data_IF_020575628879
#
_entry.id   IF_020575628879
#
_cell.length_a   1.000
_cell.length_b   1.000
_cell.length_c   1.000
_cell.angle_alpha   90.00
_cell.angle_beta   90.00
_cell.angle_gamma   90.00
#
_symmetry.space_group_name_H-M   'P 1'
#
loop_
_entity.id
_entity.type
_entity.pdbx_description
1 polymer ?
#
# COMPACT_ATOMS: atom_id res chain seq x y z
N UNK A 1 70.24 -50.72 -23.49
CA UNK A 1 68.62 -50.12 -22.94
C UNK A 1 68.16 -50.06 -21.62
N UNK A 2 68.52 -48.83 -21.25
CA UNK A 2 67.68 -48.13 -20.14
C UNK A 2 66.43 -48.74 -19.34
N UNK A 3 65.96 -49.38 -18.41
CA UNK A 3 64.96 -49.09 -17.21
C UNK A 3 65.42 -49.01 -15.55
N UNK A 4 65.27 -47.63 -15.61
CA UNK A 4 65.18 -47.71 -14.36
C UNK A 4 63.63 -47.61 -13.80
N UNK A 5 63.21 -48.46 -12.38
CA UNK A 5 62.03 -48.54 -11.83
C UNK A 5 62.15 -47.46 -11.29
N UNK A 6 60.84 -46.51 -11.17
CA UNK A 6 60.31 -45.27 -10.15
C UNK A 6 59.22 -46.21 -9.46
N UNK A 7 59.36 -46.46 -8.38
CA UNK A 7 57.91 -46.46 -7.57
C UNK A 7 57.19 -45.02 -7.26
N UNK A 8 56.14 -44.68 -7.31
CA UNK A 8 54.96 -43.97 -6.85
C UNK A 8 54.35 -44.47 -5.53
N UNK A 9 54.69 -43.54 -4.88
CA UNK A 9 53.82 -43.38 -3.70
C UNK A 9 52.63 -42.72 -3.45
N UNK A 10 51.61 -43.62 -3.58
CA UNK A 10 50.18 -42.82 -3.48
C UNK A 10 49.84 -41.97 -2.34
N UNK A 11 49.68 -41.11 -1.96
CA UNK A 11 49.45 -40.43 -0.38
C UNK A 11 47.52 -39.78 -0.72
N UNK A 12 47.07 -41.00 0.01
CA UNK A 12 45.97 -40.43 0.25
C UNK A 12 45.34 -39.17 0.81
N UNK A 13 45.14 -38.03 0.82
CA UNK A 13 44.52 -37.01 1.21
C UNK A 13 42.97 -37.27 2.20
N UNK A 14 42.59 -37.47 2.96
CA UNK A 14 41.03 -37.66 3.41
C UNK A 14 40.40 -36.57 3.40
N UNK A 15 39.98 -35.41 2.36
CA UNK A 15 39.64 -34.34 2.94
C UNK A 15 38.09 -34.75 3.14
N UNK A 16 37.91 -34.47 5.16
CA UNK A 16 36.71 -34.08 5.48
C UNK A 16 35.85 -32.55 4.87
N UNK A 17 35.15 -33.34 4.12
CA UNK A 17 33.99 -31.53 3.87
C UNK A 17 32.57 -31.95 4.57
N UNK A 18 33.29 -31.10 5.92
CA UNK A 18 32.24 -31.06 6.98
C UNK A 18 31.02 -29.85 5.93
N UNK A 19 29.46 -30.20 5.65
CA UNK A 19 28.82 -30.37 5.97
C UNK A 19 28.06 -29.49 7.02
N UNK A 20 28.72 -27.91 6.95
CA UNK A 20 27.28 -27.25 8.08
C UNK A 20 26.41 -26.49 7.93
N UNK A 21 25.38 -27.71 8.07
CA UNK A 21 23.89 -27.18 7.80
C UNK A 21 23.77 -25.82 8.36
N UNK A 22 23.52 -24.95 6.74
CA UNK A 22 23.32 -23.79 6.46
C UNK A 22 22.08 -23.39 7.43
N UNK A 23 22.41 -22.55 8.83
CA UNK A 23 21.08 -22.23 9.13
C UNK A 23 19.68 -21.51 8.40
N UNK A 24 18.75 -21.72 8.67
CA UNK A 24 17.81 -21.48 8.01
C UNK A 24 18.16 -19.51 7.82
N UNK A 25 17.54 -19.72 6.70
CA UNK A 25 18.03 -18.14 6.61
C UNK A 25 16.65 -17.28 7.80
N UNK A 26 17.01 -16.02 8.27
CA UNK A 26 16.26 -15.20 8.74
C UNK A 26 14.65 -15.10 8.15
N UNK A 27 13.85 -15.27 8.59
CA UNK A 27 12.79 -15.02 7.98
C UNK A 27 12.38 -13.06 6.89
N UNK A 28 12.37 -13.47 6.22
CA UNK A 28 12.21 -11.94 5.48
C UNK A 28 11.56 -11.09 6.21
N UNK A 29 11.81 -10.04 7.21
CA UNK A 29 10.94 -9.29 7.42
C UNK A 29 10.63 -8.28 6.99
N UNK A 30 8.69 -8.15 7.12
CA UNK A 30 8.58 -6.49 6.12
C UNK A 30 9.09 -5.40 6.33
N UNK A 31 8.48 -4.61 5.36
CA UNK A 31 9.21 -2.96 6.00
C UNK A 31 8.30 -2.36 6.80
N UNK A 32 9.02 -1.83 7.76
CA UNK A 32 7.92 -1.27 8.46
C UNK A 32 7.72 0.32 8.84
N UNK A 33 8.43 1.08 7.66
CA UNK A 33 8.55 2.61 7.05
C UNK A 33 8.76 3.15 8.77
N UNK A 34 9.09 3.11 9.45
CA UNK A 34 9.97 3.18 11.04
C UNK A 34 8.31 3.63 11.98
N UNK A 35 7.65 2.81 11.55
CA UNK A 35 6.22 3.06 12.22
C UNK A 35 6.72 1.83 13.69
N UNK A 36 6.44 2.15 15.11
CA UNK A 36 6.86 1.33 16.04
C UNK A 36 5.14 -0.13 15.91
N UNK A 37 4.21 0.13 15.62
CA UNK A 37 3.26 -0.98 15.52
C UNK A 37 3.58 -1.83 14.41
N UNK A 38 4.22 -1.82 13.36
CA UNK A 38 4.89 -2.25 12.30
C UNK A 38 6.12 -3.23 12.84
N UNK A 39 6.51 -2.13 13.08
CA UNK A 39 8.04 -2.49 13.86
C UNK A 39 7.61 -4.50 14.55
N UNK A 40 6.94 -3.68 15.73
CA UNK A 40 6.26 -4.95 16.98
C UNK A 40 5.82 -6.17 16.48
N UNK A 41 4.94 -5.64 15.18
CA UNK A 41 4.40 -6.88 14.16
C UNK A 41 5.49 -7.75 13.41
N UNK A 42 6.91 -7.35 13.38
CA UNK A 42 7.60 -7.88 12.77
C UNK A 42 8.76 -8.41 14.03
N UNK A 43 8.44 -7.80 14.54
CA UNK A 43 9.57 -8.36 15.91
C UNK A 43 8.72 -9.72 16.60
N UNK A 44 7.62 -9.89 16.42
CA UNK A 44 6.87 -11.00 16.71
C UNK A 44 6.36 -12.32 15.85
N UNK A 45 6.82 -11.73 14.60
CA UNK A 45 6.97 -12.45 13.69
C UNK A 45 7.98 -13.17 13.88
N UNK A 46 9.69 -12.62 13.76
CA UNK A 46 11.09 -12.85 13.88
C UNK A 46 10.90 -13.56 15.07
N UNK A 47 10.52 -13.85 16.00
CA UNK A 47 10.55 -14.57 17.15
C UNK A 47 9.79 -15.73 17.16
N UNK A 48 8.94 -15.75 16.34
CA UNK A 48 8.09 -17.09 16.09
C UNK A 48 6.30 -16.86 16.79
N UNK A 49 6.14 -15.76 17.67
CA UNK A 49 5.03 -15.81 18.48
C UNK A 49 3.92 -15.82 17.43
N UNK A 50 3.99 -14.66 16.15
CA UNK A 50 2.86 -15.15 15.19
C UNK A 50 3.76 -15.96 14.09
N UNK A 51 2.96 -16.49 13.65
CA UNK A 51 3.23 -16.67 12.17
C UNK A 51 3.03 -16.07 10.78
N UNK A 52 3.33 -16.29 9.69
CA UNK A 52 3.50 -14.93 8.73
C UNK A 52 2.33 -14.39 7.74
N UNK A 53 0.41 -15.28 8.29
CA UNK A 53 -0.69 -15.30 7.53
C UNK A 53 -1.02 -14.20 8.86
N UNK A 54 -0.72 -14.34 10.11
CA UNK A 54 -0.81 -13.57 11.42
C UNK A 54 -0.27 -12.50 11.34
N UNK A 55 1.19 -12.24 10.94
CA UNK A 55 1.66 -10.64 10.83
C UNK A 55 1.36 -9.73 9.82
N UNK A 56 0.52 -10.58 8.50
CA UNK A 56 -0.04 -10.05 7.11
C UNK A 56 -1.72 -9.65 7.67
N UNK A 57 -2.01 -10.57 8.31
CA UNK A 57 -3.87 -10.02 8.93
C UNK A 57 -3.65 -8.68 9.80
N UNK A 58 -2.34 -8.81 10.63
CA UNK A 58 -2.24 -7.38 11.84
C UNK A 58 -1.44 -6.38 11.05
N UNK A 59 -1.00 -6.37 9.77
CA UNK A 59 -0.79 -5.11 9.14
C UNK A 59 -1.80 -4.47 8.48
N UNK A 60 -2.84 -5.41 7.64
CA UNK A 60 -3.95 -4.78 7.45
C UNK A 60 -4.94 -4.03 8.24
N UNK A 61 -4.93 -4.91 9.40
CA UNK A 61 -6.09 -4.46 10.52
C UNK A 61 -4.98 -3.22 10.71
N UNK A 62 -3.64 -3.14 10.86
CA UNK A 62 -3.10 -1.95 11.12
C UNK A 62 -3.47 -0.43 9.84
N UNK A 63 -3.61 -0.68 8.74
CA UNK A 63 -3.77 0.41 7.87
C UNK A 63 -5.26 0.41 7.59
N UNK A 64 -6.26 -0.55 7.77
CA UNK A 64 -7.60 -0.24 8.00
C UNK A 64 -8.14 0.26 8.99
N UNK A 65 -7.50 0.51 10.53
CA UNK A 65 -8.04 1.10 11.50
C UNK A 65 -7.18 0.64 12.95
N UNK A 66 -6.85 1.05 13.71
CA UNK A 66 -5.93 1.18 14.98
C UNK A 66 -6.70 -0.03 15.85
N UNK A 67 -8.50 0.52 16.09
CA UNK A 67 -8.79 -0.59 16.75
C UNK A 67 -9.02 -1.65 15.98
N UNK A 68 -9.00 -2.09 15.00
CA UNK A 68 -8.72 -3.61 14.76
C UNK A 68 -7.67 -4.23 14.76
N UNK A 69 -6.55 -3.84 14.89
CA UNK A 69 -5.18 -4.38 15.50
C UNK A 69 -5.68 -5.01 17.65
N UNK A 70 -4.60 -6.23 17.38
CA UNK A 70 -4.48 -5.94 19.02
C UNK A 70 -3.83 -5.56 20.16
N UNK A 71 -4.24 -5.14 20.93
CA UNK A 71 -4.39 -4.04 21.54
C UNK A 71 -2.68 -3.43 21.66
N UNK A 72 -1.64 -5.20 21.86
CA UNK A 72 -0.14 -4.72 22.03
C UNK A 72 0.49 -4.28 21.00
N UNK A 73 -0.30 -4.60 19.75
CA UNK A 73 0.20 -3.66 18.41
C UNK A 73 -0.09 -2.12 17.99
N UNK A 74 -1.11 -1.76 19.27
CA UNK A 74 -1.63 -0.77 19.29
C UNK A 74 -0.91 0.99 19.60
N UNK A 75 0.39 0.93 18.97
CA UNK A 75 1.54 2.12 19.04
C UNK A 75 0.98 2.81 18.25
N UNK A 76 1.37 4.26 18.58
CA UNK A 76 1.22 4.98 18.15
C UNK A 76 3.07 5.48 16.57
N UNK A 77 2.93 6.50 15.85
CA UNK A 77 3.81 6.72 15.73
C UNK A 77 4.00 8.20 14.39
N UNK A 78 4.89 7.88 13.70
CA UNK A 78 5.12 8.95 12.39
C UNK A 78 3.84 8.97 11.59
N UNK A 79 3.87 10.16 10.45
CA UNK A 79 3.35 9.51 9.55
C UNK A 79 3.58 8.71 8.49
N UNK A 80 2.63 7.76 7.54
CA UNK A 80 2.76 6.97 6.66
C UNK A 80 2.22 7.65 5.38
N UNK A 81 2.47 7.93 4.20
CA UNK A 81 2.17 8.69 3.53
C UNK A 81 0.69 7.77 2.74
N UNK A 82 1.60 6.48 2.53
CA UNK A 82 -0.19 5.89 1.79
C UNK A 82 0.60 4.05 2.20
N UNK A 83 -0.92 3.71 2.91
CA UNK A 83 -0.95 2.20 3.45
C UNK A 83 -1.37 1.22 2.02
N UNK A 84 -1.24 1.89 0.87
CA UNK A 84 -1.35 0.97 -0.24
C UNK A 84 -0.61 -0.10 -0.25
N UNK A 85 1.00 0.22 -0.47
CA UNK A 85 2.35 -1.17 -1.03
C UNK A 85 1.42 -2.06 0.31
N UNK A 86 1.67 -1.47 1.67
CA UNK A 86 1.35 -2.90 3.01
C UNK A 86 -0.08 -3.85 2.49
N UNK A 87 -0.68 -2.90 2.18
CA UNK A 87 -1.98 -3.67 1.87
C UNK A 87 -1.97 -5.14 0.67
N UNK A 88 -1.16 -4.02 -0.80
CA UNK A 88 -1.00 -4.91 -1.57
C UNK A 88 -0.20 -6.49 -1.15
N UNK A 89 0.95 -5.67 -0.65
CA UNK A 89 1.76 -7.15 0.08
C UNK A 89 0.74 -8.34 0.46
N UNK A 90 0.18 -8.00 1.54
CA UNK A 90 -0.73 -8.62 2.47
C UNK A 90 -1.63 -9.57 1.59
N UNK A 91 -2.36 -8.63 0.52
CA UNK A 91 -3.55 -8.97 -0.45
C UNK A 91 -2.96 -10.37 -0.92
N UNK A 92 -1.62 -10.01 -1.48
CA UNK A 92 -0.91 -11.21 -2.91
C UNK A 92 -0.86 -12.55 -1.92
N UNK A 93 0.03 -12.25 -0.75
CA UNK A 93 0.68 -13.30 -0.20
C UNK A 93 -0.58 -13.92 0.74
N UNK A 94 -1.17 -13.54 1.29
CA UNK A 94 -2.42 -14.42 1.47
C UNK A 94 -2.93 -14.91 0.68
N UNK A 95 -3.43 -14.55 -0.93
CA UNK A 95 -4.12 -15.55 -1.57
C UNK A 95 -3.69 -16.19 -1.82
N UNK A 96 -1.92 -15.64 -2.27
CA UNK A 96 -1.23 -17.60 -2.50
C UNK A 96 -0.75 -18.70 -1.56
N UNK A 97 -0.88 -17.66 -0.27
CA UNK A 97 -1.12 -19.25 0.76
C UNK A 97 -2.36 -19.87 0.89
N UNK A 98 -3.24 -19.27 0.10
CA UNK A 98 -4.78 -20.29 0.21
C UNK A 98 -5.27 -19.42 1.38
N UNK A 99 -4.75 -18.51 1.40
CA UNK A 99 -5.38 -17.70 3.57
C UNK A 99 -6.21 -16.24 3.09
N UNK A 100 -6.61 -15.90 1.91
CA UNK A 100 -7.37 -14.38 1.87
C UNK A 100 -8.73 -14.50 2.08
N UNK A 101 -9.41 -15.84 2.66
CA UNK A 101 -10.53 -15.47 3.12
C UNK A 101 -10.35 -15.06 4.75
N UNK A 102 -9.42 -15.00 5.37
CA UNK A 102 -8.60 -14.52 6.17
C UNK A 102 -9.36 -13.03 6.87
N UNK A 103 -9.03 -12.27 5.74
CA UNK A 103 -9.81 -10.86 5.23
C UNK A 103 -10.71 -10.78 5.58
N UNK A 104 -11.95 -11.49 5.58
CA UNK A 104 -13.44 -11.26 5.13
C UNK A 104 -13.72 -9.77 5.18
N UNK A 105 -13.97 -8.65 6.14
CA UNK A 105 -14.38 -7.32 6.43
C UNK A 105 -13.53 -6.51 6.28
N UNK A 106 -12.44 -6.95 5.97
CA UNK A 106 -11.07 -5.91 6.15
C UNK A 106 -11.20 -4.98 4.68
N UNK A 107 -11.57 -6.09 3.62
CA UNK A 107 -11.81 -5.73 2.01
C UNK A 107 -13.12 -4.56 2.10
N UNK A 108 -14.22 -4.87 3.14
CA UNK A 108 -15.69 -3.76 2.72
C UNK A 108 -15.31 -2.67 2.83
N UNK A 109 -16.01 -2.18 1.39
CA UNK A 109 -15.64 -0.78 1.12
C UNK A 109 -16.62 0.05 2.98
N UNK A 110 -15.95 1.20 3.57
CA UNK A 110 -17.27 1.70 4.04
C UNK A 110 -18.75 2.18 4.20
N UNK A 111 -19.34 1.77 5.64
CA UNK A 111 -20.91 1.63 5.58
C UNK A 111 -21.18 3.01 6.26
N UNK A 112 -20.58 3.32 6.73
CA UNK A 112 -21.32 4.02 8.17
C UNK A 112 -20.95 5.61 7.58
N UNK A 113 -20.53 6.02 6.34
CA UNK A 113 -20.40 7.06 6.04
C UNK A 113 -21.53 7.54 5.88
N UNK A 114 -22.54 8.89 6.23
CA UNK A 114 -23.77 9.29 5.92
C UNK A 114 -24.00 10.09 5.03
N UNK A 115 -23.06 11.14 4.87
CA UNK A 115 -23.06 12.00 3.53
C UNK A 115 -22.54 11.76 2.75
N UNK A 116 -22.81 12.11 1.40
CA UNK A 116 -21.71 12.36 0.42
C UNK A 116 -21.93 13.14 -0.91
N UNK A 117 -20.62 13.29 -1.62
CA UNK A 117 -20.66 14.21 -3.14
C UNK A 117 -20.56 14.24 -4.19
N UNK A 118 -21.42 14.06 -4.59
CA UNK A 118 -21.01 13.70 -6.36
C UNK A 118 -20.00 14.84 -7.02
N UNK A 119 -19.30 14.35 -8.12
CA UNK A 119 -18.27 15.14 -8.86
C UNK A 119 -18.64 14.86 -10.51
N UNK A 120 -18.02 15.41 -11.06
CA UNK A 120 -18.11 14.67 -12.70
C UNK A 120 -17.87 13.57 -12.39
N UNK A 121 -16.66 12.75 -12.18
CA UNK A 121 -15.99 11.68 -11.89
C UNK A 121 -15.86 10.72 -10.39
N UNK A 122 -16.62 11.24 -9.75
CA UNK A 122 -15.78 10.93 -7.93
C UNK A 122 -17.59 10.59 -7.31
N UNK A 123 -17.30 9.77 -6.48
CA UNK A 123 -18.12 10.05 -5.35
C UNK A 123 -17.23 10.57 -4.18
N UNK A 124 -17.65 11.11 -3.28
CA UNK A 124 -16.66 11.13 -1.92
C UNK A 124 -18.45 11.10 -0.71
N UNK A 125 -17.46 9.77 -0.22
CA UNK A 125 -18.42 9.72 1.11
C UNK A 125 -17.46 10.21 2.50
N UNK A 126 -18.55 10.53 3.05
CA UNK A 126 -17.91 11.13 4.85
C UNK A 126 -19.14 10.85 5.82
N UNK A 127 -18.72 11.74 7.11
CA UNK A 127 -19.65 11.94 8.04
C UNK A 127 -19.21 13.27 8.56
N UNK A 128 -20.09 14.14 9.29
CA UNK A 128 -20.18 15.05 9.79
C UNK A 128 -20.25 14.97 11.47
N UNK A 129 -20.57 13.65 11.99
CA UNK A 129 -20.58 13.51 13.13
C UNK A 129 -20.17 12.36 13.54
N UNK A 130 -19.56 11.92 15.04
CA UNK A 130 -19.08 10.73 15.35
C UNK A 130 -16.97 10.85 14.71
N UNK A 131 -17.19 9.56 15.34
CA UNK A 131 -15.41 9.63 15.37
C UNK A 131 -14.48 10.08 13.58
N UNK A 132 -15.27 9.58 12.94
CA UNK A 132 -14.80 9.88 11.76
C UNK A 132 -15.59 10.82 10.73
N UNK A 133 -16.19 11.82 12.24
CA UNK A 133 -16.21 12.88 11.62
C UNK A 133 -15.31 14.35 10.58
N UNK A 134 -15.80 14.98 9.70
CA UNK A 134 -15.02 16.30 9.27
C UNK A 134 -15.58 17.16 8.67
N UNK A 135 -15.07 18.52 8.42
CA UNK A 135 -16.10 19.73 8.12
C UNK A 135 -16.42 19.62 6.37
N UNK A 136 -17.31 20.38 6.47
CA UNK A 136 -17.57 20.84 4.86
C UNK A 136 -16.20 21.29 4.30
N UNK A 137 -15.83 22.15 4.91
CA UNK A 137 -14.29 22.89 4.07
C UNK A 137 -13.64 21.61 4.12
N UNK A 138 -13.14 20.48 4.89
CA UNK A 138 -12.26 19.42 4.91
C UNK A 138 -12.85 18.97 3.13
N UNK A 139 -14.03 18.31 3.34
CA UNK A 139 -14.75 17.88 2.08
C UNK A 139 -14.89 18.89 0.61
N UNK A 140 -14.59 20.27 0.22
CA UNK A 140 -13.96 20.56 -0.38
C UNK A 140 -13.15 20.73 -0.66
N UNK A 141 -12.20 20.53 -0.12
CA UNK A 141 -10.09 20.33 -0.55
C UNK A 141 -10.22 19.06 -1.02
N UNK A 142 -11.14 18.52 -0.57
CA UNK A 142 -10.99 16.58 -0.86
C UNK A 142 -11.67 16.67 -2.31
N UNK A 143 -12.56 17.42 -2.72
CA UNK A 143 -13.71 17.85 -4.03
C UNK A 143 -12.97 18.05 -4.81
N UNK A 144 -11.93 19.53 -4.49
CA UNK A 144 -11.40 20.28 -5.48
C UNK A 144 -10.12 19.01 -5.92
N UNK A 145 -9.52 18.54 -5.14
CA UNK A 145 -8.44 17.77 -5.28
C UNK A 145 -8.90 16.39 -6.23
N UNK A 146 -9.80 15.89 -6.28
CA UNK A 146 -10.03 14.63 -7.00
C UNK A 146 -10.26 14.83 -8.52
N UNK A 147 -10.86 16.19 -8.66
CA UNK A 147 -10.96 16.81 -9.95
C UNK A 147 -9.63 17.64 -10.51
N UNK A 148 -8.85 17.79 -9.96
CA UNK A 148 -7.64 18.28 -10.50
C UNK A 148 -6.54 16.63 -10.96
N UNK A 149 -6.63 15.72 -9.88
CA UNK A 149 -6.06 15.00 -10.53
C UNK A 149 -6.59 14.19 -11.61
N UNK A 150 -8.29 14.05 -11.83
CA UNK A 150 -8.39 13.62 -13.43
C UNK A 150 -8.68 14.23 -14.04
N UNK A 151 -8.45 15.82 -14.56
CA UNK A 151 -8.37 16.56 -15.44
C UNK A 151 -6.49 16.74 -15.57
N UNK A 152 -5.76 16.13 -14.90
CA UNK A 152 -4.01 15.97 -14.97
C UNK A 152 -3.89 15.11 -15.64
N UNK A 153 -4.24 14.06 -15.09
CA UNK A 153 -4.07 12.35 -15.73
C UNK A 153 -4.77 11.95 -17.01
N UNK A 154 -5.90 12.44 -17.34
CA UNK A 154 -6.65 11.63 -18.30
C UNK A 154 -6.57 13.17 -19.57
N UNK A 155 -7.10 14.01 -18.65
CA UNK A 155 -7.10 15.32 -20.37
C UNK A 155 -5.81 15.89 -20.70
N UNK A 156 -5.12 16.22 -19.71
CA UNK A 156 -3.85 16.93 -19.81
C UNK A 156 -2.68 15.72 -20.26
N UNK A 157 -2.58 14.69 -19.50
CA UNK A 157 -1.10 13.80 -19.84
C UNK A 157 -1.80 12.59 -20.52
N UNK A 158 -2.97 12.09 -20.95
CA UNK A 158 -3.88 11.48 -21.75
C UNK A 158 -3.55 10.51 -21.36
N UNK A 159 -3.08 9.85 -20.21
CA UNK A 159 -3.33 8.55 -19.41
C UNK A 159 -4.97 7.77 -19.46
N UNK A 160 -5.24 6.27 -19.64
CA UNK A 160 -6.23 5.53 -19.64
C UNK A 160 -7.11 6.05 -18.14
N UNK A 161 -8.52 5.91 -18.49
CA UNK A 161 -9.44 6.16 -17.29
C UNK A 161 -9.42 4.88 -16.50
N UNK A 162 -9.14 4.61 -15.38
CA UNK A 162 -9.21 3.78 -14.49
C UNK A 162 -10.97 2.75 -15.27
N UNK A 163 -10.55 1.49 -14.69
CA UNK A 163 -12.00 0.69 -14.79
C UNK A 163 -13.23 1.01 -14.00
N UNK A 164 -14.57 1.41 -14.30
CA UNK A 164 -15.29 1.36 -13.49
C UNK A 164 -16.20 0.49 -12.87
N UNK A 165 -16.42 0.62 -12.09
CA UNK A 165 -16.97 -0.21 -10.80
C UNK A 165 -18.71 -0.75 -10.95
N UNK A 166 -19.13 -0.39 -11.90
CA UNK A 166 -20.76 -0.14 -12.15
C UNK A 166 -21.21 0.80 -11.66
N UNK A 167 -21.89 -0.12 -10.39
CA UNK A 167 -22.81 0.52 -9.37
C UNK A 167 -22.04 0.74 -7.76
N UNK A 168 -20.91 0.18 -7.64
CA UNK A 168 -20.46 0.00 -6.25
C UNK A 168 -20.85 1.69 -5.86
N UNK A 169 -20.36 1.22 -4.49
CA UNK A 169 -20.36 2.92 -3.96
C UNK A 169 -21.73 3.81 -4.07
N UNK A 170 -22.36 3.54 -5.35
CA UNK A 170 -24.00 4.04 -5.18
C UNK A 170 -23.41 5.56 -6.48
N UNK A 171 -22.50 5.49 -7.39
CA UNK A 171 -22.79 6.00 -7.95
C UNK A 171 -22.44 5.30 -9.61
N UNK A 172 -23.01 5.45 -11.32
CA UNK A 172 -22.41 4.22 -12.33
C UNK A 172 -20.86 4.56 -12.83
N UNK A 173 -20.05 4.30 -12.97
CA UNK A 173 -18.81 4.03 -12.62
C UNK A 173 -18.37 5.64 -12.51
N UNK A 174 -18.17 5.76 -10.91
CA UNK A 174 -18.28 7.16 -10.86
C UNK A 174 -16.88 6.57 -9.29
N UNK A 175 -15.34 6.97 -9.30
CA UNK A 175 -14.42 6.33 -8.77
C UNK A 175 -14.90 6.78 -6.91
N UNK A 176 -14.89 5.74 -5.86
CA UNK A 176 -15.36 6.20 -4.72
C UNK A 176 -14.23 6.73 -4.33
N UNK A 177 -14.32 7.72 -3.38
CA UNK A 177 -13.26 8.26 -2.32
C UNK A 177 -14.02 8.09 -0.71
N UNK A 178 -13.07 7.53 0.61
CA UNK A 178 -14.28 7.41 1.46
C UNK A 178 -13.50 8.10 2.62
N UNK A 179 -14.14 9.38 3.35
CA UNK A 179 -13.09 10.08 4.53
C UNK A 179 -13.29 9.99 5.61
N UNK A 180 -12.28 8.84 5.98
CA UNK A 180 -12.39 8.16 7.72
C UNK A 180 -11.07 8.32 8.24
N UNK A 181 -11.29 7.54 9.76
CA UNK A 181 -10.64 7.54 10.18
C UNK A 181 -9.45 5.91 9.85
N UNK A 182 -8.70 6.60 9.04
CA UNK A 182 -7.31 5.28 8.86
C UNK A 182 -6.41 4.94 10.30
N UNK A 183 -5.83 3.73 9.66
CA UNK A 183 -4.49 3.22 10.43
C UNK A 183 -3.92 4.23 11.33
N UNK A 184 -2.91 3.98 12.61
CA UNK A 184 -2.26 4.91 13.11
C UNK A 184 -0.72 5.37 11.67
N UNK A 185 -1.27 6.77 11.55
CA UNK A 185 -0.52 7.26 11.00
C UNK A 185 -0.10 7.75 9.02
N UNK A 186 -1.02 6.27 8.82
CA UNK A 186 -1.58 6.15 7.61
C UNK A 186 -2.28 7.41 7.32
N UNK A 187 -1.87 8.18 6.12
CA UNK A 187 -2.70 9.56 5.48
C UNK A 187 -3.97 9.25 4.25
N UNK A 188 -3.14 8.15 3.39
CA UNK A 188 -4.17 7.86 2.29
C UNK A 188 -3.86 6.37 2.15
N UNK A 189 -4.86 5.99 1.15
CA UNK A 189 -4.38 4.03 1.22
C UNK A 189 -5.52 3.93 -0.45
N UNK A 190 -5.31 3.26 -1.47
CA UNK A 190 -5.75 2.74 -2.15
C UNK A 190 -6.08 1.13 -2.12
N UNK A 191 -7.27 0.83 -2.55
CA UNK A 191 -7.40 -0.92 -2.55
C UNK A 191 -8.06 -0.97 -4.03
N UNK A 192 -7.28 -2.27 -4.57
CA UNK A 192 -8.05 -2.92 -5.35
C UNK A 192 -9.07 -3.63 -5.15
N UNK A 193 -10.20 -3.54 -6.17
CA UNK A 193 -11.60 -4.66 -5.76
C UNK A 193 -11.91 -5.58 -6.37
N UNK A 194 -11.93 -5.58 -7.84
CA UNK A 194 -12.60 -6.36 -8.70
C UNK A 194 -11.53 -6.85 -10.04
N UNK A 195 -11.34 -7.70 -10.47
CA UNK A 195 -10.29 -8.24 -11.39
C UNK A 195 -11.81 -7.54 -12.95
N UNK A 196 -11.33 -6.93 -14.36
CA UNK A 196 -11.77 -6.91 -15.26
C UNK A 196 -11.80 -7.54 -15.93
N UNK A 197 -13.08 -7.97 -16.24
CA UNK A 197 -13.32 -9.03 -17.86
C UNK A 197 -13.19 -8.56 -18.90
N UNK A 198 -12.73 -9.42 -20.19
CA UNK A 198 -12.45 -10.89 -20.22
C UNK A 198 -10.86 -11.10 -19.42
N UNK A 199 -11.36 -11.46 -18.17
CA UNK A 199 -9.30 -11.51 -17.92
C UNK A 199 -8.54 -11.27 -18.43
N UNK A 200 -8.24 -9.78 -18.06
CA UNK A 200 -7.54 -9.31 -19.60
C UNK A 200 -5.86 -10.18 -19.37
N UNK A 201 -5.18 -9.66 -20.68
CA UNK A 201 -4.19 -9.70 -21.04
C UNK A 201 -2.82 -8.97 -20.09
N UNK A 202 -3.36 -8.19 -18.79
CA UNK A 202 -3.21 -7.68 -18.33
C UNK A 202 -3.63 -7.70 -16.58
N UNK A 203 -2.89 -7.33 -15.44
CA UNK A 203 -3.68 -7.82 -14.15
C UNK A 203 -4.64 -6.41 -13.71
N UNK A 204 -5.45 -5.82 -14.10
CA UNK A 204 -6.37 -5.14 -14.29
C UNK A 204 -7.24 -5.23 -13.20
N UNK A 205 -7.30 -4.18 -12.40
CA UNK A 205 -8.75 -4.15 -11.42
C UNK A 205 -9.56 -2.91 -11.42
N UNK A 206 -10.59 -2.69 -11.17
CA UNK A 206 -11.60 -1.85 -10.27
C UNK A 206 -11.08 -1.47 -8.66
N UNK A 207 -10.62 -0.21 -8.49
CA UNK A 207 -10.46 0.34 -7.42
C UNK A 207 -11.36 1.60 -6.73
N UNK A 208 -11.02 1.82 -5.41
CA UNK A 208 -11.38 3.08 -4.80
C UNK A 208 -10.32 3.06 -3.13
N UNK A 209 -10.62 4.62 -2.96
CA UNK A 209 -9.42 4.88 -2.58
C UNK A 209 -9.82 5.91 -0.83
N UNK A 210 -9.27 5.94 -0.14
CA UNK A 210 -9.28 6.47 0.96
C UNK A 210 -8.64 7.68 1.32
N UNK A 211 -9.12 8.87 2.46
CA UNK A 211 -8.46 9.76 3.12
C UNK A 211 -8.71 9.69 4.37
N UNK A 212 -7.59 9.80 5.13
CA UNK A 212 -7.88 9.74 6.71
C UNK A 212 -8.21 11.28 6.99
N UNK A 213 -9.27 10.98 8.15
CA UNK A 213 -9.32 12.92 8.84
C UNK A 213 -8.31 13.46 9.13
N UNK A 214 -7.29 13.17 9.75
CA UNK A 214 -6.42 13.59 10.56
C UNK A 214 -5.53 14.50 9.73
N UNK A 215 -5.59 14.37 8.24
CA UNK A 215 -4.70 15.05 7.64
C UNK A 215 -5.42 17.00 8.42
N UNK A 216 -4.67 17.98 8.77
CA UNK A 216 -5.37 18.52 8.90
C UNK A 216 -4.92 20.22 7.57
N UNK A 217 -3.74 20.11 6.98
CA UNK A 217 -2.92 20.93 6.49
C UNK A 217 -3.62 20.39 4.90
N UNK A 218 -4.49 21.49 4.06
CA UNK A 218 -5.17 21.34 2.92
C UNK A 218 -4.00 21.14 1.29
N UNK A 219 -2.81 21.36 1.93
CA UNK A 219 -1.98 20.65 0.75
C UNK A 219 -1.68 19.96 0.82
N UNK A 220 -1.27 18.96 2.12
CA UNK A 220 -1.15 17.85 2.24
C UNK A 220 -2.21 17.00 2.18
N UNK A 221 -3.39 17.31 2.31
CA UNK A 221 -4.71 16.61 2.05
C UNK A 221 -4.94 16.89 0.24
N UNK A 222 -4.53 17.95 -0.54
CA UNK A 222 -4.78 17.91 -2.02
C UNK A 222 -3.46 16.70 -2.52
N UNK A 223 -2.36 16.73 -2.02
CA UNK A 223 -1.36 15.90 -2.66
C UNK A 223 -2.17 14.19 -2.06
N UNK A 224 -2.23 13.67 -1.01
CA UNK A 224 -2.53 12.81 -0.76
C UNK A 224 -3.21 12.17 -1.45
N UNK A 225 -4.92 13.14 -1.94
CA UNK A 225 -5.83 12.64 -2.63
C UNK A 225 -5.71 12.17 -4.37
N UNK A 226 -4.57 12.89 -4.75
CA UNK A 226 -3.64 12.94 -6.17
C UNK A 226 -2.95 11.76 -6.21
N UNK A 227 -2.12 11.18 -5.08
CA UNK A 227 -1.29 10.09 -4.91
C UNK A 227 -1.86 9.37 -4.90
N UNK A 228 -3.16 8.86 -3.96
CA UNK A 228 -4.23 7.45 -4.13
C UNK A 228 -4.61 7.52 -5.17
N UNK A 229 -5.36 8.46 -5.99
CA UNK A 229 -5.98 8.06 -7.21
C UNK A 229 -4.90 8.09 -8.14
N UNK A 230 -3.82 8.09 -8.21
CA UNK A 230 -2.66 7.76 -9.26
C UNK A 230 -2.46 5.73 -8.96
N UNK A 231 -2.75 5.99 -8.01
CA UNK A 231 -2.49 4.34 -7.85
C UNK A 231 -4.08 3.51 -8.12
N UNK A 232 -5.15 4.12 -7.97
CA UNK A 232 -6.26 3.74 -8.83
C UNK A 232 -6.04 3.57 -10.47
N UNK A 233 -5.64 4.48 -10.66
CA UNK A 233 -4.85 4.82 -12.18
C UNK A 233 -4.18 3.30 -12.71
N UNK A 234 -3.34 3.26 -11.74
CA UNK A 234 -1.98 2.31 -11.94
C UNK A 234 -2.81 0.82 -11.88
N UNK A 235 -3.65 0.51 -10.82
CA UNK A 235 -4.71 -0.38 -10.86
C UNK A 235 -5.12 -0.79 -12.23
N UNK A 236 -6.12 0.25 -13.04
CA UNK A 236 -6.08 -0.31 -14.51
C UNK A 236 -4.98 -0.54 -15.34
N UNK A 237 -3.95 -0.54 -14.90
CA UNK A 237 -2.74 -1.22 -15.62
C UNK A 237 -1.97 -2.59 -15.57
N UNK A 238 -1.73 -2.39 -13.98
CA UNK A 238 -1.57 -3.73 -13.60
C UNK A 238 -1.54 -3.25 -11.73
N UNK A 239 -2.41 -3.55 -10.94
CA UNK A 239 -2.84 -3.72 -9.72
C UNK A 239 -1.63 -4.91 -9.50
N UNK A 240 -1.13 -4.74 -8.31
CA UNK A 240 0.10 -6.03 -7.19
C UNK A 240 1.23 -4.87 -6.79
N UNK A 241 1.59 -5.67 -5.84
CA UNK A 241 2.89 -5.45 -4.89
C UNK A 241 4.10 -5.80 -5.59
N UNK A 242 4.15 -6.81 -6.65
CA UNK A 242 5.65 -6.50 -7.09
C UNK A 242 6.70 -5.77 -7.80
N UNK A 243 6.12 -4.52 -7.57
CA UNK A 243 7.10 -3.10 -8.00
C UNK A 243 6.30 -1.96 -6.89
N UNK A 244 6.63 -2.19 -5.64
CA UNK A 244 5.75 -1.05 -4.62
C UNK A 244 7.16 0.35 -4.90
N UNK A 245 8.05 0.31 -5.04
CA UNK A 245 9.22 0.99 -5.16
C UNK A 245 8.74 2.12 -6.29
N UNK A 246 8.15 1.54 -7.75
CA UNK A 246 7.91 2.22 -8.61
C UNK A 246 6.54 2.59 -8.90
N UNK A 247 5.77 1.93 -8.08
CA UNK A 247 4.36 2.65 -8.04
C UNK A 247 3.98 3.53 -7.24
N UNK A 248 4.94 3.70 -5.92
CA UNK A 248 4.98 4.73 -4.89
C UNK A 248 5.36 6.16 -5.34
N UNK A 249 6.87 5.87 -6.38
CA UNK A 249 7.42 6.94 -7.26
C UNK A 249 6.44 7.25 -7.95
N UNK A 250 5.70 6.89 -8.92
CA UNK A 250 4.43 6.88 -10.13
C UNK A 250 3.64 7.81 -9.07
N UNK A 251 3.41 7.32 -7.70
CA UNK A 251 2.20 8.01 -6.79
C UNK A 251 2.61 9.39 -7.06
N UNK A 252 4.08 9.13 -6.50
CA UNK A 252 4.66 11.11 -6.15
C UNK A 252 4.48 12.04 -7.75
N UNK A 253 5.23 11.40 -8.43
CA UNK A 253 5.08 12.21 -10.00
C UNK A 253 3.41 12.34 -9.99
N UNK A 254 2.02 12.03 -9.74
CA UNK A 254 0.98 12.06 -9.64
C UNK A 254 0.82 13.43 -8.99
N UNK A 255 1.41 13.57 -7.73
CA UNK A 255 1.08 14.67 -7.02
C UNK A 255 1.98 16.23 -7.86
N UNK A 256 2.84 16.01 -8.41
CA UNK A 256 3.85 17.29 -8.95
C UNK A 256 3.26 17.25 -10.37
N UNK A 257 2.58 16.70 -10.49
CA UNK A 257 1.90 16.76 -12.39
C UNK A 257 0.00 17.81 -11.60
N UNK A 258 -0.22 17.65 -10.80
CA UNK A 258 -1.56 18.29 -10.16
C UNK A 258 -1.21 19.20 -9.42
N UNK A 259 -0.12 19.44 -8.81
CA UNK A 259 0.26 20.22 -8.16
C UNK A 259 2.17 21.01 -7.65
N UNK A 260 2.49 21.21 -8.62
CA UNK A 260 3.72 21.68 -8.63
C UNK A 260 4.22 22.57 -7.81
N UNK A 261 3.90 23.59 -7.07
CA UNK A 261 4.05 24.61 -5.87
C UNK A 261 4.06 23.55 -4.63
N UNK A 262 3.36 22.36 -4.46
CA UNK A 262 3.19 21.87 -3.36
C UNK A 262 4.56 20.73 -3.13
N UNK A 263 5.37 20.91 -2.94
CA UNK A 263 6.51 20.27 -3.46
C UNK A 263 7.14 19.02 -1.77
N UNK A 264 5.97 18.38 -1.71
CA UNK A 264 5.85 17.26 -0.26
C UNK A 264 7.30 16.15 -0.30
N UNK A 265 7.28 15.57 -1.61
CA UNK A 265 8.59 14.74 -1.57
C UNK A 265 10.28 15.56 -1.26
N UNK A 266 9.67 17.09 -0.76
CA UNK A 266 11.54 17.45 -0.22
C UNK A 266 11.95 17.04 0.77
N UNK A 267 10.50 16.98 1.60
CA UNK A 267 10.74 16.50 3.17
C UNK A 267 11.53 14.53 3.70
N UNK A 268 11.25 13.74 2.26
CA UNK A 268 11.57 12.74 2.42
C UNK A 268 12.65 12.59 1.39
N UNK A 269 13.88 13.37 0.87
CA UNK A 269 14.97 13.52 0.40
C UNK A 269 15.56 13.27 1.29
N UNK A 270 15.98 14.13 2.63
CA UNK A 270 16.57 14.05 3.89
C UNK A 270 16.40 12.69 4.21
N UNK A 271 15.81 11.57 3.78
CA UNK A 271 16.03 10.25 4.45
C UNK A 271 17.13 9.68 3.53
N UNK A 272 17.09 10.10 2.15
CA UNK A 272 17.70 9.73 0.96
C UNK A 272 19.15 10.13 0.95
N UNK A 273 19.18 11.52 0.95
CA UNK A 273 20.34 12.09 0.64
C UNK A 273 21.38 13.05 1.56
N UNK A 274 20.79 12.95 2.75
CA UNK A 274 20.87 13.48 4.12
C UNK A 274 20.47 14.99 4.09
N UNK A 275 20.65 16.02 5.07
CA UNK A 275 20.50 17.36 5.04
C UNK A 275 20.74 17.99 3.64
N UNK A 276 20.18 18.56 3.00
CA UNK A 276 20.09 19.49 1.52
C UNK A 276 20.47 21.07 1.95
#
# INVERSE_FOLDING_TARGET
MMRKAARLASLFALVLLGLTAAAPAAPTTFESFGHPALQAINDAYATGEIDRAQALIHRVQFVKGSDRLPERFRLGGGPIKSGTTILLEAYEELEAMGRGDALGDLRARPTNLLNSRTTAHFKIHYTLSGSDAVTEAYVDVVQEAVEVGWSSYHTTYGWDVPPGDGAAGGGMNLIDCYIHALGSGIMGLAEPESSVPPNPPYNDYTGFFHVNTNISNANQRRITVTHEYMHIVQFGYNAGSTNSWFMENCAMMGEEYSYDNINDYRGYLSAWFGPI
#
